data_IF_223455538042
#
_entry.id   IF_223455538042
#
_cell.length_a   1.000
_cell.length_b   1.000
_cell.length_c   1.000
_cell.angle_alpha   90.00
_cell.angle_beta   90.00
_cell.angle_gamma   90.00
#
_symmetry.space_group_name_H-M   'P 1'
#
loop_
_entity.id
_entity.type
_entity.pdbx_description
1 polymer ?
#
# COMPACT_ATOMS: atom_id res chain seq x y z
N UNK A 1 16.62 -15.84 42.53
CA UNK A 1 14.85 -16.34 42.13
C UNK A 1 14.86 -15.14 41.32
N UNK A 2 15.46 -13.61 41.99
CA UNK A 2 14.96 -12.17 41.15
C UNK A 2 15.36 -12.12 39.24
N UNK A 3 16.51 -13.27 38.61
CA UNK A 3 16.59 -13.22 37.40
C UNK A 3 15.81 -14.43 36.93
N UNK A 4 15.21 -15.35 37.32
CA UNK A 4 14.77 -16.05 36.21
C UNK A 4 13.15 -15.83 36.11
N UNK A 5 12.59 -14.24 37.05
CA UNK A 5 11.49 -13.48 36.71
C UNK A 5 11.67 -12.61 35.91
N UNK A 6 12.94 -12.17 35.71
CA UNK A 6 13.04 -11.43 34.58
C UNK A 6 13.17 -11.60 33.65
N UNK A 7 13.63 -12.81 32.83
CA UNK A 7 13.60 -13.50 31.68
C UNK A 7 12.29 -14.29 31.36
N UNK A 8 11.53 -14.99 32.31
CA UNK A 8 9.90 -15.07 31.90
C UNK A 8 9.20 -13.50 31.58
N UNK A 9 9.21 -12.58 32.32
CA UNK A 9 8.54 -11.38 32.01
C UNK A 9 9.18 -10.85 30.68
N UNK A 10 10.39 -10.97 30.06
CA UNK A 10 10.56 -10.73 29.02
C UNK A 10 10.26 -10.93 27.52
N UNK A 11 9.54 -13.03 27.99
CA UNK A 11 9.04 -13.27 26.77
C UNK A 11 7.66 -13.31 26.78
N UNK A 12 6.85 -12.67 27.63
CA UNK A 12 5.67 -12.68 27.79
C UNK A 12 5.37 -10.95 26.94
N UNK A 13 6.50 -10.06 27.71
CA UNK A 13 6.36 -9.00 26.43
C UNK A 13 6.37 -9.10 25.23
N UNK A 14 7.57 -9.73 24.93
CA UNK A 14 7.62 -10.46 23.64
C UNK A 14 6.58 -11.01 22.56
N UNK A 15 5.87 -11.85 23.59
CA UNK A 15 4.33 -12.33 22.74
C UNK A 15 3.35 -11.59 22.66
N UNK A 16 3.18 -10.28 23.75
CA UNK A 16 2.24 -9.53 23.79
C UNK A 16 2.55 -8.38 22.52
N UNK A 17 3.94 -8.24 21.86
CA UNK A 17 4.15 -7.03 20.63
C UNK A 17 3.63 -7.85 19.82
N UNK A 18 2.83 -9.30 19.37
CA UNK A 18 2.58 -9.83 18.08
C UNK A 18 1.47 -10.21 18.11
N UNK A 19 0.15 -9.74 19.22
CA UNK A 19 -0.74 -9.45 18.74
C UNK A 19 -1.66 -8.51 18.52
N UNK A 20 -1.76 -8.63 17.11
CA UNK A 20 -2.78 -7.55 16.30
C UNK A 20 -3.97 -7.23 17.48
N UNK A 21 -3.77 -5.92 17.89
CA UNK A 21 -5.54 -5.43 18.42
C UNK A 21 -5.72 -4.78 17.45
N UNK A 22 -7.41 -4.97 17.10
CA UNK A 22 -8.42 -4.88 16.11
C UNK A 22 -8.93 -3.22 16.38
N UNK A 23 -7.24 -2.11 16.12
CA UNK A 23 -7.53 -0.76 16.81
C UNK A 23 -8.03 -0.18 15.35
N UNK A 24 -9.09 0.52 15.32
CA UNK A 24 -8.87 0.94 13.64
C UNK A 24 -8.20 2.64 13.53
N UNK A 25 -7.27 2.16 12.64
CA UNK A 25 -6.63 3.40 12.25
C UNK A 25 -5.28 2.68 11.39
N UNK A 26 -4.94 2.89 10.07
CA UNK A 26 -3.72 2.59 9.19
C UNK A 26 -2.77 1.34 10.20
N UNK A 27 -3.00 -0.02 10.05
CA UNK A 27 -1.88 -0.25 10.61
C UNK A 27 -0.41 0.33 10.95
N UNK A 28 -0.06 0.10 12.42
CA UNK A 28 1.04 1.31 12.71
C UNK A 28 1.96 0.30 11.76
N UNK A 29 2.08 -0.89 11.80
CA UNK A 29 2.99 -1.88 10.89
C UNK A 29 3.22 -1.10 9.29
N UNK A 30 1.98 -1.19 8.86
CA UNK A 30 1.88 -0.34 7.51
C UNK A 30 2.77 1.18 7.40
N UNK A 31 2.40 2.30 8.51
CA UNK A 31 3.10 3.68 8.68
C UNK A 31 4.91 2.76 9.05
N UNK A 32 5.34 1.64 9.53
CA UNK A 32 6.70 1.64 9.66
C UNK A 32 7.31 1.10 8.70
N UNK A 33 6.18 0.33 8.06
CA UNK A 33 6.94 -0.26 7.33
C UNK A 33 6.98 0.32 5.52
N UNK A 34 6.24 1.11 5.52
CA UNK A 34 6.48 2.55 4.36
C UNK A 34 7.13 3.39 4.51
N UNK A 35 7.54 3.99 5.63
CA UNK A 35 8.21 4.78 6.24
C UNK A 35 10.01 3.93 6.29
N UNK A 36 10.16 3.31 7.04
CA UNK A 36 11.22 2.30 7.19
C UNK A 36 11.87 1.71 5.74
N UNK A 37 10.57 1.23 4.94
CA UNK A 37 11.42 0.96 4.13
C UNK A 37 11.61 1.93 3.21
N UNK A 38 11.05 2.47 2.75
CA UNK A 38 11.66 4.03 2.15
C UNK A 38 12.83 4.43 2.07
N UNK A 39 13.32 4.31 3.59
CA UNK A 39 14.48 5.19 4.29
C UNK A 39 15.75 3.87 3.55
N UNK A 40 15.36 3.00 4.09
CA UNK A 40 16.31 2.14 3.63
C UNK A 40 16.81 1.59 2.04
N UNK A 41 15.33 1.42 1.24
CA UNK A 41 15.42 1.41 0.02
C UNK A 41 16.68 2.57 -1.04
N UNK A 42 16.00 4.12 0.04
CA UNK A 42 17.02 5.13 -0.56
C UNK A 42 18.39 4.79 -0.18
N UNK A 43 18.55 4.21 1.09
CA UNK A 43 19.81 3.64 1.09
C UNK A 43 20.70 2.63 0.30
N UNK A 44 19.57 1.91 -0.11
CA UNK A 44 20.26 0.72 -1.65
C UNK A 44 19.87 1.45 -2.61
N UNK A 45 19.94 2.67 -2.62
CA UNK A 45 20.41 3.71 -4.07
C UNK A 45 18.97 2.60 -5.18
N UNK A 46 17.73 2.78 -4.85
CA UNK A 46 16.51 2.34 -5.33
C UNK A 46 15.57 3.59 -5.71
N UNK A 47 15.44 4.21 -6.89
CA UNK A 47 14.28 4.97 -7.02
C UNK A 47 13.61 5.43 -6.63
N UNK A 48 12.96 6.94 -5.90
CA UNK A 48 11.83 7.16 -5.24
C UNK A 48 10.57 6.85 -6.00
N UNK A 49 10.30 7.00 -7.54
CA UNK A 49 9.99 6.18 -8.48
C UNK A 49 8.95 4.99 -8.15
N UNK A 50 9.64 3.87 -7.81
CA UNK A 50 9.90 2.97 -7.82
C UNK A 50 8.95 2.47 -6.26
N UNK A 51 9.51 2.66 -5.35
CA UNK A 51 9.26 2.89 -4.02
C UNK A 51 7.74 3.62 -4.39
N UNK A 52 7.20 4.40 -4.46
CA UNK A 52 6.40 5.48 -4.50
C UNK A 52 5.06 4.49 -5.19
N UNK A 53 5.68 3.82 -6.37
CA UNK A 53 4.46 2.90 -7.11
C UNK A 53 4.06 1.55 -6.03
N UNK A 54 5.38 1.15 -5.39
CA UNK A 54 4.18 0.23 -4.11
C UNK A 54 3.71 0.67 -2.89
N UNK A 55 4.21 1.59 -2.77
CA UNK A 55 3.34 1.95 -1.67
C UNK A 55 1.80 2.64 -1.80
N UNK A 56 1.34 3.22 -2.95
CA UNK A 56 0.41 3.55 -3.11
C UNK A 56 -0.61 2.00 -3.52
N UNK A 57 0.19 1.62 -4.48
CA UNK A 57 -0.27 0.14 -5.05
C UNK A 57 -1.04 -0.70 -3.63
N UNK A 58 -0.12 -1.13 -2.49
CA UNK A 58 -0.30 -1.52 -1.37
C UNK A 58 -1.48 -0.80 -0.60
N UNK A 59 -1.31 0.69 -0.64
CA UNK A 59 -2.06 1.61 0.11
C UNK A 59 -3.88 1.50 -0.59
N UNK A 60 -3.46 1.37 -1.70
CA UNK A 60 -4.69 1.01 -2.45
C UNK A 60 -5.47 -0.46 -2.69
N UNK A 61 -4.77 -1.68 -2.20
CA UNK A 61 -5.12 -3.29 -1.84
C UNK A 61 -5.69 -2.75 -0.88
N UNK A 62 -5.29 -2.80 0.10
CA UNK A 62 -5.61 -2.22 1.65
C UNK A 62 -6.94 -1.96 1.38
N UNK A 63 -7.33 -0.66 0.77
CA UNK A 63 -8.49 0.39 0.65
C UNK A 63 -9.69 -0.61 0.22
N UNK A 64 -9.21 -1.47 -1.04
CA UNK A 64 -10.02 -2.55 -1.47
C UNK A 64 -10.60 -3.50 -0.38
N UNK A 65 -9.69 -3.89 0.18
CA UNK A 65 -10.03 -4.98 1.27
C UNK A 65 -11.09 -4.36 2.42
N UNK A 66 -10.37 -3.54 2.82
CA UNK A 66 -11.18 -2.81 4.15
C UNK A 66 -12.44 -2.47 4.06
N UNK A 67 -12.49 -1.57 2.81
CA UNK A 67 -13.90 -1.31 1.99
C UNK A 67 -15.24 -2.60 1.75
N UNK A 68 -14.54 -3.70 1.65
CA UNK A 68 -15.22 -5.05 1.74
C UNK A 68 -15.54 -5.53 2.85
N UNK A 69 -14.62 -5.49 3.82
CA UNK A 69 -15.04 -5.94 5.42
C UNK A 69 -15.71 -4.81 6.08
N UNK A 70 -15.73 -3.49 5.57
CA UNK A 70 -16.35 -2.47 6.85
C UNK A 70 -17.77 -2.64 6.64
N UNK A 71 -18.71 -3.03 7.69
CA UNK A 71 -19.57 -2.90 7.82
C UNK A 71 -20.52 -1.94 8.79
N UNK A 72 -20.65 -0.46 8.03
CA UNK A 72 -20.59 0.79 8.73
C UNK A 72 -22.65 0.88 8.93
N UNK A 73 -23.11 1.30 10.29
CA UNK A 73 -24.26 1.11 10.30
C UNK A 73 -24.80 2.81 10.39
N UNK A 74 -23.73 3.65 10.01
CA UNK A 74 -24.27 5.05 10.01
C UNK A 74 -24.06 5.30 8.37
N UNK A 75 -24.97 6.09 8.23
CA UNK A 75 -25.52 6.38 6.76
C UNK A 75 -24.46 7.63 6.18
N UNK A 76 -24.18 8.36 6.78
CA UNK A 76 -23.08 9.72 6.44
C UNK A 76 -21.57 8.75 6.20
N UNK A 77 -21.48 8.06 6.98
CA UNK A 77 -20.11 7.32 6.99
C UNK A 77 -20.26 6.24 5.74
N UNK A 78 -21.12 6.43 5.13
CA UNK A 78 -21.44 4.90 4.51
C UNK A 78 -20.76 4.98 3.08
N UNK A 79 -20.53 6.35 2.93
CA UNK A 79 -19.40 6.97 1.89
C UNK A 79 -18.17 6.10 1.69
N UNK A 80 -17.33 6.10 2.74
CA UNK A 80 -15.82 5.52 3.00
C UNK A 80 -16.16 3.65 2.48
N UNK A 81 -16.95 3.37 3.01
CA UNK A 81 -17.45 1.76 2.22
C UNK A 81 -17.68 1.73 0.63
N UNK A 82 -16.82 2.52 0.01
CA UNK A 82 -16.75 2.80 -1.20
C UNK A 82 -15.23 2.48 -1.90
N UNK A 83 -14.72 1.73 -2.13
CA UNK A 83 -13.39 1.21 -2.46
C UNK A 83 -12.55 2.31 -2.97
N UNK A 84 -13.15 3.06 -3.78
CA UNK A 84 -12.70 4.13 -4.59
C UNK A 84 -12.08 5.01 -3.78
N UNK A 85 -13.61 5.67 -3.08
CA UNK A 85 -13.04 7.22 -2.07
C UNK A 85 -12.24 6.30 -1.58
N UNK A 86 -12.31 5.21 -0.54
CA UNK A 86 -11.50 4.97 0.36
C UNK A 86 -10.28 4.52 -0.18
N UNK A 87 -9.17 4.77 -1.03
CA UNK A 87 -8.38 4.02 -1.92
C UNK A 87 -7.78 5.75 -1.81
N UNK A 88 -8.42 6.88 -2.54
CA UNK A 88 -8.68 8.05 -2.77
C UNK A 88 -7.74 8.88 -1.78
N UNK A 89 -8.91 8.63 -0.70
CA UNK A 89 -8.52 8.97 1.08
C UNK A 89 -7.16 8.43 1.57
N UNK A 90 -6.95 7.50 1.34
CA UNK A 90 -5.33 6.86 1.65
C UNK A 90 -4.16 7.79 0.51
N UNK A 91 -4.51 7.62 -0.44
CA UNK A 91 -3.71 8.33 -1.52
C UNK A 91 -3.38 9.89 -1.45
N UNK A 92 -4.42 10.66 -0.79
CA UNK A 92 -4.37 11.59 0.10
C UNK A 92 -3.83 11.64 1.22
N UNK A 93 -3.84 11.12 2.34
CA UNK A 93 -2.95 10.65 3.37
C UNK A 93 -1.72 10.55 3.34
N UNK A 94 -1.41 9.83 2.23
CA UNK A 94 -0.05 9.23 2.42
C UNK A 94 0.79 10.73 1.40
N UNK A 95 -0.01 11.24 1.06
CA UNK A 95 0.64 12.60 0.12
C UNK A 95 0.99 14.07 1.37
N UNK A 96 0.44 13.83 2.32
CA UNK A 96 0.25 14.80 3.01
C UNK A 96 1.50 14.13 4.27
N UNK A 97 1.54 12.98 4.35
CA UNK A 97 2.90 12.80 4.70
C UNK A 97 4.11 12.79 4.55
N UNK A 98 4.72 12.48 3.39
CA UNK A 98 5.46 13.07 2.70
C UNK A 98 5.28 14.34 2.60
N UNK A 99 5.02 15.20 2.14
CA UNK A 99 4.54 16.86 2.60
C UNK A 99 5.47 16.95 4.07
N UNK A 100 4.68 16.00 5.17
CA UNK A 100 5.09 16.48 6.56
C UNK A 100 6.52 16.24 6.87
N UNK A 101 6.98 15.69 5.81
CA UNK A 101 8.04 14.68 6.28
C UNK A 101 9.22 15.46 5.04
N UNK A 102 9.06 16.67 4.36
CA UNK A 102 9.92 17.36 3.42
C UNK A 102 10.33 16.40 2.21
N UNK A 103 9.68 15.39 1.65
CA UNK A 103 10.21 14.62 1.36
C UNK A 103 9.75 15.05 -0.32
N UNK A 104 8.58 15.41 -0.22
CA UNK A 104 7.95 16.33 -1.52
C UNK A 104 8.85 17.62 -1.96
N UNK A 105 8.82 17.78 -3.72
CA UNK A 105 9.34 19.20 -3.82
C UNK A 105 10.68 19.33 -3.91
N UNK A 106 11.54 18.36 -3.86
CA UNK A 106 12.93 18.32 -4.15
C UNK A 106 12.91 18.87 -5.43
N UNK A 107 14.41 19.94 -5.78
CA UNK A 107 14.15 20.10 -7.19
C UNK A 107 15.00 19.45 -7.42
N UNK A 108 15.89 18.08 -7.34
CA UNK A 108 16.46 17.28 -7.59
C UNK A 108 15.53 15.86 -7.83
N UNK A 109 14.86 15.92 -7.45
CA UNK A 109 13.60 14.44 -7.71
C UNK A 109 12.54 14.77 -8.70
N UNK A 110 12.72 15.21 -9.84
CA UNK A 110 11.98 15.28 -10.53
C UNK A 110 11.71 14.16 -11.77
N UNK A 111 10.97 13.62 -12.50
CA UNK A 111 10.61 12.95 -13.40
C UNK A 111 9.74 13.47 -14.68
N UNK A 112 10.27 13.65 -15.61
CA UNK A 112 9.21 14.16 -16.47
C UNK A 112 8.49 15.92 -16.19
N UNK A 113 9.29 16.43 -15.24
CA UNK A 113 8.97 17.75 -14.47
C UNK A 113 7.67 17.56 -13.48
N UNK A 114 7.48 16.36 -12.81
CA UNK A 114 6.50 16.21 -11.97
C UNK A 114 7.66 15.47 -11.28
N UNK A 115 6.97 15.93 -9.54
CA UNK A 115 7.51 15.24 -8.49
C UNK A 115 7.57 13.56 -8.56
N UNK A 116 8.78 12.73 -8.55
CA UNK A 116 8.57 11.95 -8.45
C UNK A 116 8.03 10.45 -7.72
N UNK A 117 7.43 11.11 -6.59
CA UNK A 117 6.95 11.03 -5.31
C UNK A 117 5.38 10.95 -6.30
N UNK A 118 4.76 11.77 -6.14
CA UNK A 118 3.74 12.17 -6.52
C UNK A 118 3.10 11.11 -8.28
N UNK A 119 4.33 10.99 -9.05
CA UNK A 119 4.10 10.40 -10.45
C UNK A 119 3.92 8.62 -9.67
N UNK A 120 5.36 8.39 -9.37
CA UNK A 120 5.28 6.85 -8.88
C UNK A 120 3.40 6.69 -8.19
N UNK A 121 2.84 7.49 -7.13
CA UNK A 121 2.04 7.24 -6.69
C UNK A 121 0.90 6.95 -7.53
N UNK A 122 0.63 7.75 -7.89
CA UNK A 122 -0.63 7.93 -9.10
C UNK A 122 -0.53 6.55 -10.52
N UNK A 123 0.73 6.31 -10.99
CA UNK A 123 0.47 5.15 -11.42
C UNK A 123 0.85 3.86 -10.80
N UNK A 124 1.14 3.92 -9.37
CA UNK A 124 0.69 2.92 -8.50
C UNK A 124 -1.46 2.13 -7.94
N UNK A 125 -1.73 3.90 -7.94
CA UNK A 125 -2.65 3.98 -7.75
C UNK A 125 -3.47 3.17 -9.22
N UNK A 126 -3.51 3.47 -9.81
CA UNK A 126 -3.94 3.34 -11.73
C UNK A 126 -3.61 1.56 -11.63
N UNK A 127 -2.27 1.51 -11.62
CA UNK A 127 -2.05 0.09 -11.67
C UNK A 127 -2.73 -1.14 -10.75
N UNK A 128 -3.28 -1.38 -9.61
CA UNK A 128 -4.62 -1.63 -8.99
C UNK A 128 -5.72 -1.26 -9.21
N UNK A 129 -6.27 -0.37 -9.80
CA UNK A 129 -7.32 -0.25 -10.52
C UNK A 129 -7.48 -1.15 -11.74
N UNK A 130 -6.97 -0.95 -12.73
CA UNK A 130 -6.49 -1.55 -13.69
C UNK A 130 -6.52 -3.11 -13.57
N UNK A 131 -5.72 -3.97 -12.54
CA UNK A 131 -6.00 -5.19 -12.02
C UNK A 131 -6.76 -5.86 -11.74
N UNK A 132 -7.86 -4.72 -10.80
CA UNK A 132 -8.89 -5.60 -9.74
C UNK A 132 -10.05 -5.17 -11.33
N UNK A 133 -9.82 -4.46 -12.36
CA UNK A 133 -11.02 -4.77 -13.25
C UNK A 133 -10.82 -5.33 -14.40
N UNK A 134 -9.32 -6.08 -14.64
CA UNK A 134 -9.20 -7.04 -15.37
C UNK A 134 -9.41 -8.41 -14.73
N UNK A 135 -9.13 -8.42 -13.16
CA UNK A 135 -9.56 -9.44 -12.55
C UNK A 135 -11.32 -9.67 -12.48
N UNK A 136 -12.11 -8.94 -12.66
CA UNK A 136 -13.64 -8.62 -12.58
C UNK A 136 -13.89 -9.20 -13.86
N UNK A 137 -13.11 -8.66 -15.03
CA UNK A 137 -13.60 -8.89 -16.05
C UNK A 137 -13.47 -10.21 -16.67
N UNK A 138 -12.60 -10.94 -16.15
CA UNK A 138 -11.92 -12.43 -16.39
C UNK A 138 -12.99 -12.83 -15.63
N UNK A 139 -13.33 -12.81 -14.43
CA UNK A 139 -14.25 -13.56 -14.00
C UNK A 139 -15.68 -13.70 -14.41
N UNK A 140 -16.10 -12.73 -15.26
CA UNK A 140 -17.80 -11.94 -15.63
C UNK A 140 -16.89 -13.22 -16.90
N UNK A 141 -16.46 -13.33 -17.29
CA UNK A 141 -16.07 -14.17 -18.81
C UNK A 141 -16.00 -15.35 -18.35
N UNK A 142 -15.69 -15.85 -17.12
CA UNK A 142 -15.18 -17.17 -16.35
C UNK A 142 -16.46 -17.63 -15.81
N UNK A 143 -17.82 -17.15 -16.28
CA UNK A 143 -19.17 -17.09 -15.70
C UNK A 143 -19.40 -17.31 -13.78
N UNK A 144 -18.87 -16.32 -13.68
CA UNK A 144 -18.60 -15.58 -12.36
C UNK A 144 -17.91 -16.79 -11.26
N UNK A 145 -16.82 -17.70 -12.07
CA UNK A 145 -15.82 -18.21 -11.12
C UNK A 145 -14.31 -17.58 -11.51
N UNK A 146 -13.61 -17.84 -10.12
CA UNK A 146 -12.63 -17.13 -10.58
C UNK A 146 -11.32 -18.15 -11.53
N UNK A 147 -10.37 -17.53 -12.19
CA UNK A 147 -9.95 -18.45 -12.93
C UNK A 147 -8.82 -19.57 -12.81
N UNK A 148 -8.14 -19.18 -12.01
CA UNK A 148 -7.34 -19.85 -10.79
C UNK A 148 -7.28 -19.39 -9.07
N UNK A 149 -6.87 -19.95 -8.29
CA UNK A 149 -6.88 -19.66 -7.07
C UNK A 149 -5.88 -18.52 -6.82
N UNK A 150 -6.35 -17.49 -6.22
CA UNK A 150 -5.79 -16.36 -5.71
C UNK A 150 -5.38 -15.19 -6.79
N UNK A 151 -6.60 -15.52 -7.74
CA UNK A 151 -6.86 -14.42 -9.23
C UNK A 151 -7.02 -13.00 -8.79
N UNK A 152 -7.41 -13.16 -7.57
CA UNK A 152 -7.94 -11.67 -6.52
C UNK A 152 -6.54 -10.77 -6.80
N UNK A 153 -5.85 -11.60 -6.41
CA UNK A 153 -4.45 -10.78 -5.68
C UNK A 153 -3.11 -10.75 -7.00
N UNK A 154 -3.27 -11.98 -8.00
CA UNK A 154 -2.04 -12.01 -9.01
C UNK A 154 -2.44 -11.05 -10.22
N UNK A 155 -3.40 -10.47 -10.66
CA UNK A 155 -3.75 -9.42 -11.10
C UNK A 155 -3.19 -8.45 -11.34
N UNK A 156 -3.87 -7.84 -9.67
CA UNK A 156 -2.98 -6.47 -9.62
C UNK A 156 -1.72 -6.75 -9.07
N UNK A 157 -0.80 -7.54 -8.54
CA UNK A 157 0.59 -7.89 -8.00
C UNK A 157 1.10 -7.76 -9.67
N UNK A 158 0.62 -8.66 -10.16
CA UNK A 158 1.43 -9.23 -11.83
C UNK A 158 1.60 -7.75 -12.33
N UNK A 159 0.42 -6.99 -12.38
CA UNK A 159 -0.19 -5.58 -13.58
C UNK A 159 1.14 -4.66 -12.53
N UNK A 160 1.13 -4.37 -11.28
CA UNK A 160 1.82 -3.65 -10.28
C UNK A 160 3.41 -4.00 -11.15
N UNK A 161 4.02 -4.98 -10.81
CA UNK A 161 5.25 -5.91 -10.86
C UNK A 161 5.59 -5.49 -12.16
N UNK A 162 4.79 -5.55 -13.56
CA UNK A 162 5.14 -5.20 -14.94
C UNK A 162 5.18 -3.89 -15.32
N UNK A 163 4.65 -2.96 -14.43
CA UNK A 163 4.39 -1.83 -14.53
C UNK A 163 6.34 -1.22 -14.31
N UNK A 164 6.38 -1.85 -12.70
CA UNK A 164 7.66 -1.52 -11.93
C UNK A 164 8.82 -1.93 -13.10
N UNK A 165 8.63 -3.23 -14.04
CA UNK A 165 9.57 -3.50 -14.38
C UNK A 165 9.81 -2.49 -15.55
N UNK A 166 8.94 -2.13 -16.64
CA UNK A 166 8.71 -1.28 -17.47
C UNK A 166 9.14 0.14 -17.08
N UNK A 167 8.75 0.72 -16.12
CA UNK A 167 9.63 2.00 -15.49
C UNK A 167 10.75 1.73 -15.35
N UNK A 168 11.46 0.50 -14.88
CA UNK A 168 13.13 0.17 -14.39
C UNK A 168 13.65 0.46 -15.68
N UNK A 169 13.29 -0.47 -16.68
CA UNK A 169 13.93 -0.42 -18.17
C UNK A 169 13.57 0.47 -18.78
N UNK A 170 13.27 1.05 -19.10
CA UNK A 170 12.23 2.50 -19.56
C UNK A 170 13.66 3.83 -19.24
N UNK A 171 13.39 3.74 -17.91
CA UNK A 171 14.18 5.40 -17.17
C UNK A 171 15.31 5.18 -17.00
N UNK A 172 15.62 3.50 -17.24
CA UNK A 172 16.69 3.19 -16.26
C UNK A 172 17.40 3.91 -14.64
N UNK A 173 16.23 3.34 -14.44
CA UNK A 173 15.78 3.59 -12.90
C UNK A 173 16.34 2.47 -12.30
#
# INVERSE_FOLDING_TARGET
MKKLLSLSFLEIVYWKLFIPQPVAAQCPVCIVTVGGGMFLAQRLGVDDVLISIWISALNTAIAFYIADKLKIKNYKLKIIQNPWILSFLLFATTLIYFQTSGQLYHAQNQLLGIDKIIFGQTVGMISIFIGNFIYGFTKYKNNGRALFPYSKVIFPVGLVLIITLAFKFGFRL
#
